data_IF_239491466588
#
_entry.id   IF_239491466588
#
_cell.length_a   1.000
_cell.length_b   1.000
_cell.length_c   1.000
_cell.angle_alpha   90.00
_cell.angle_beta   90.00
_cell.angle_gamma   90.00
#
_symmetry.space_group_name_H-M   'P 1'
#
loop_
_entity.id
_entity.type
_entity.pdbx_description
1 polymer ?
#
# COMPACT_ATOMS: atom_id res chain seq x y z
N UNK A 1 -17.36 -11.62 -0.06
CA UNK A 1 -17.94 -10.71 1.54
C UNK A 1 -16.54 -10.41 1.98
N UNK A 2 -16.79 -9.10 3.20
CA UNK A 2 -15.49 -8.26 3.59
C UNK A 2 -14.71 -9.20 4.71
N UNK A 3 -15.10 -10.38 4.83
CA UNK A 3 -14.46 -11.24 5.78
C UNK A 3 -13.88 -12.46 5.27
N UNK A 4 -13.44 -12.56 3.47
CA UNK A 4 -13.04 -13.56 2.60
C UNK A 4 -11.71 -12.56 2.11
N UNK A 5 -10.87 -13.02 1.66
CA UNK A 5 -9.45 -12.77 0.61
C UNK A 5 -10.27 -12.81 -0.96
N UNK A 6 -9.84 -12.04 -1.78
CA UNK A 6 -10.16 -11.67 -3.36
C UNK A 6 -9.42 -13.45 -4.07
N UNK A 7 -9.25 -14.07 -4.76
CA UNK A 7 -8.77 -14.97 -5.20
C UNK A 7 -7.55 -14.27 -5.98
N UNK A 8 -7.81 -12.91 -6.25
CA UNK A 8 -6.75 -12.45 -6.71
C UNK A 8 -5.66 -11.45 -6.16
N UNK A 9 -5.50 -11.66 -4.79
CA UNK A 9 -4.64 -11.17 -3.59
C UNK A 9 -3.32 -12.22 -4.11
N UNK A 10 -2.79 -11.72 -5.17
CA UNK A 10 -1.43 -12.46 -5.17
C UNK A 10 -0.63 -12.10 -3.94
N UNK A 11 -0.42 -11.19 -3.51
CA UNK A 11 0.20 -10.57 -2.45
C UNK A 11 0.07 -11.58 -1.18
N UNK A 12 -1.02 -11.65 -0.40
CA UNK A 12 -1.00 -12.63 0.42
C UNK A 12 -0.57 -14.19 -0.07
N UNK A 13 -0.68 -14.68 -1.09
CA UNK A 13 -0.39 -15.64 -1.79
C UNK A 13 1.79 -15.23 -1.70
N UNK A 14 1.98 -15.05 -1.79
CA UNK A 14 3.39 -14.17 -1.86
C UNK A 14 4.08 -14.59 -0.64
N UNK A 15 3.28 -13.93 0.25
CA UNK A 15 3.51 -13.54 1.79
C UNK A 15 3.54 -14.66 2.45
N UNK A 16 3.20 -15.92 1.81
CA UNK A 16 2.72 -17.20 2.45
C UNK A 16 4.06 -18.01 1.69
N UNK A 17 4.57 -18.14 0.54
CA UNK A 17 5.30 -18.46 0.19
C UNK A 17 6.75 -17.99 0.73
N UNK A 18 7.25 -16.25 1.40
CA UNK A 18 8.08 -16.26 2.08
C UNK A 18 8.32 -16.58 3.11
N UNK A 19 6.88 -16.95 3.96
CA UNK A 19 7.18 -17.24 5.52
C UNK A 19 7.48 -18.94 5.56
N UNK A 20 7.08 -19.65 4.38
CA UNK A 20 7.67 -21.22 3.79
C UNK A 20 9.04 -21.06 3.22
N UNK A 21 9.96 -19.93 3.23
CA UNK A 21 11.47 -19.93 2.99
C UNK A 21 11.66 -19.50 1.26
N UNK A 22 10.55 -19.76 0.29
CA UNK A 22 10.25 -19.71 -1.33
C UNK A 22 9.94 -18.18 -1.21
N UNK A 23 11.30 -17.93 -2.43
CA UNK A 23 11.35 -16.76 -3.27
C UNK A 23 10.11 -16.92 -5.04
N UNK A 24 10.07 -18.03 -4.91
CA UNK A 24 9.00 -18.63 -6.13
C UNK A 24 7.67 -18.98 -5.60
N UNK A 25 6.66 -18.61 -6.49
CA UNK A 25 5.34 -19.14 -5.85
C UNK A 25 4.74 -20.77 -6.06
N UNK A 26 4.86 -21.83 -5.50
CA UNK A 26 4.66 -23.09 -5.45
C UNK A 26 3.52 -23.12 -6.22
N UNK A 27 3.78 -24.03 -7.41
CA UNK A 27 2.62 -24.66 -7.70
C UNK A 27 1.87 -23.96 -8.61
N UNK A 28 2.37 -21.90 -9.01
CA UNK A 28 2.40 -21.12 -9.58
C UNK A 28 1.15 -21.71 -11.23
N UNK A 29 1.45 -22.69 -11.76
CA UNK A 29 0.53 -23.00 -12.94
C UNK A 29 -0.82 -23.40 -12.33
N UNK A 30 -1.20 -23.60 -10.80
CA UNK A 30 -2.28 -24.02 -10.57
C UNK A 30 -3.14 -22.19 -10.59
N UNK A 31 -2.28 -21.37 -10.58
CA UNK A 31 -3.15 -19.64 -10.61
C UNK A 31 -3.12 -19.06 -12.18
N UNK A 32 -3.56 -20.17 -12.86
CA UNK A 32 -3.77 -19.07 -13.98
C UNK A 32 -4.35 -17.79 -14.45
N UNK A 33 -4.91 -17.64 -13.81
CA UNK A 33 -5.35 -16.05 -13.67
C UNK A 33 -4.76 -15.15 -12.78
N UNK A 34 -3.83 -15.19 -12.20
CA UNK A 34 -2.65 -14.69 -11.73
C UNK A 34 -1.74 -13.58 -12.95
N UNK A 35 -1.47 -12.65 -12.63
CA UNK A 35 -0.38 -12.03 -13.38
C UNK A 35 1.19 -12.31 -13.06
N UNK A 36 1.17 -13.44 -13.16
CA UNK A 36 2.99 -14.04 -12.61
C UNK A 36 3.83 -14.12 -13.76
N UNK A 37 4.95 -13.64 -13.20
CA UNK A 37 6.06 -13.89 -14.24
C UNK A 37 6.51 -14.80 -14.27
N UNK A 38 6.79 -15.87 -15.50
CA UNK A 38 7.51 -16.90 -15.42
C UNK A 38 9.18 -17.04 -15.60
N UNK A 39 9.85 -17.25 -14.69
CA UNK A 39 11.07 -17.46 -15.17
C UNK A 39 12.15 -18.70 -14.48
N UNK A 40 12.38 -19.68 -15.68
CA UNK A 40 13.46 -20.67 -15.51
C UNK A 40 12.47 -21.79 -15.13
N UNK A 41 11.07 -21.85 -15.40
CA UNK A 41 10.40 -22.74 -14.94
C UNK A 41 9.69 -22.73 -13.67
N UNK A 42 9.92 -21.32 -12.77
CA UNK A 42 9.48 -21.06 -11.62
C UNK A 42 8.31 -19.74 -11.79
N UNK A 43 7.42 -19.63 -11.34
CA UNK A 43 6.55 -18.83 -10.98
C UNK A 43 7.03 -17.68 -10.04
N UNK A 44 6.30 -16.47 -10.48
CA UNK A 44 7.16 -15.02 -9.39
C UNK A 44 5.88 -14.19 -9.41
N UNK A 45 5.86 -13.32 -8.24
CA UNK A 45 4.94 -12.51 -8.22
C UNK A 45 5.88 -11.15 -9.39
N UNK A 46 4.86 -10.13 -10.07
CA UNK A 46 5.42 -9.49 -10.80
C UNK A 46 5.32 -8.17 -10.32
N UNK A 47 4.52 -8.01 -9.24
CA UNK A 47 4.22 -6.47 -8.84
C UNK A 47 5.44 -6.01 -7.78
N UNK A 48 5.41 -5.08 -7.22
CA UNK A 48 6.72 -4.87 -6.00
C UNK A 48 6.13 -4.89 -5.07
N UNK A 49 7.24 -5.33 -4.15
CA UNK A 49 7.12 -6.41 -2.95
C UNK A 49 6.20 -5.24 -1.83
N UNK A 50 6.14 -3.87 -1.36
CA UNK A 50 5.85 -3.64 -0.46
C UNK A 50 4.44 -4.42 0.41
N UNK A 51 3.31 -4.35 -0.60
CA UNK A 51 1.79 -4.95 -0.39
C UNK A 51 2.34 -6.42 0.55
N UNK A 52 3.28 -6.83 -0.25
CA UNK A 52 3.18 -8.97 0.19
C UNK A 52 4.35 -8.83 1.73
N UNK A 53 4.83 -7.53 2.11
CA UNK A 53 5.20 -7.41 3.05
C UNK A 53 4.40 -7.00 4.62
N UNK A 54 3.43 -6.30 4.24
CA UNK A 54 2.56 -5.82 5.22
C UNK A 54 1.27 -6.93 4.90
N UNK A 55 1.46 -7.63 4.37
CA UNK A 55 0.34 -9.17 4.18
C UNK A 55 0.93 -10.23 5.15
N UNK A 56 2.33 -10.28 5.59
CA UNK A 56 2.97 -11.52 6.46
C UNK A 56 2.67 -11.41 7.13
N UNK A 57 2.48 -10.36 8.78
CA UNK A 57 1.32 -10.46 10.42
C UNK A 57 0.48 -11.20 9.70
N UNK A 58 -0.80 -11.10 8.68
CA UNK A 58 -1.72 -11.69 8.69
C UNK A 58 -2.02 -12.95 7.88
N UNK A 59 -0.92 -13.13 7.37
CA UNK A 59 -0.98 -14.50 6.80
C UNK A 59 0.07 -15.31 7.67
N UNK A 60 0.89 -15.35 8.54
CA UNK A 60 1.56 -15.68 9.55
C UNK A 60 0.25 -16.15 10.44
N UNK A 61 -0.56 -15.02 10.93
CA UNK A 61 -1.38 -15.38 12.05
C UNK A 61 -3.09 -16.44 11.27
N UNK A 62 -3.23 -16.47 9.85
CA UNK A 62 -4.34 -17.38 9.70
C UNK A 62 -3.30 -18.37 9.43
N UNK A 63 -2.71 -18.93 9.23
CA UNK A 63 -1.23 -20.07 8.34
C UNK A 63 -1.87 -20.05 6.99
N UNK A 64 -2.88 -19.30 6.16
CA UNK A 64 -2.83 -19.76 5.30
C UNK A 64 -3.39 -18.38 4.29
N UNK A 65 -2.73 -18.02 3.08
CA UNK A 65 -3.10 -16.89 2.15
C UNK A 65 -4.70 -16.95 2.33
N UNK A 66 -5.40 -18.14 2.14
CA UNK A 66 -6.94 -17.70 1.58
C UNK A 66 -7.75 -17.73 2.74
N UNK A 67 -7.08 -17.90 4.38
CA UNK A 67 -8.09 -17.36 5.58
C UNK A 67 -7.57 -16.29 5.98
N UNK A 68 -6.98 -15.30 5.25
CA UNK A 68 -7.06 -14.15 5.68
C UNK A 68 -8.07 -13.24 5.22
N UNK A 69 -8.98 -12.14 6.04
CA UNK A 69 -10.01 -11.24 5.91
C UNK A 69 -9.18 -9.84 4.83
N UNK A 70 -8.88 -10.27 3.98
CA UNK A 70 -8.13 -9.38 3.00
C UNK A 70 -9.13 -8.37 2.44
N UNK A 71 -10.41 -8.40 1.98
CA UNK A 71 -10.73 -7.38 2.11
C UNK A 71 -11.15 -6.38 2.80
N UNK A 72 -11.23 -6.87 4.30
CA UNK A 72 -11.22 -6.12 5.81
C UNK A 72 -10.02 -5.42 5.87
N UNK A 73 -8.69 -5.74 5.83
CA UNK A 73 -7.53 -5.42 5.96
C UNK A 73 -7.66 -4.65 4.83
N UNK A 74 -7.76 -4.52 3.23
CA UNK A 74 -7.73 -3.24 2.46
C UNK A 74 -8.79 -1.75 2.73
N UNK A 75 -9.80 -2.43 3.44
CA UNK A 75 -10.76 -1.35 4.28
C UNK A 75 -10.17 -0.54 5.44
N UNK A 76 -9.31 -1.23 6.32
CA UNK A 76 -8.57 -0.41 7.48
C UNK A 76 -7.11 -0.07 6.75
N UNK A 77 -6.75 -0.43 5.65
CA UNK A 77 -5.62 0.74 5.08
C UNK A 77 -6.52 1.92 4.43
N UNK A 78 -7.39 1.82 3.63
CA UNK A 78 -7.88 2.56 3.38
C UNK A 78 -8.50 3.63 3.93
N UNK A 79 -9.03 3.29 5.40
CA UNK A 79 -9.21 4.18 6.94
C UNK A 79 -8.23 4.85 7.15
N UNK A 80 -6.54 3.94 6.66
CA UNK A 80 -5.31 4.74 7.18
C UNK A 80 -5.08 5.77 6.38
N UNK A 81 -5.47 5.67 4.90
CA UNK A 81 -5.35 6.56 3.91
C UNK A 81 -5.67 7.78 4.27
N UNK A 82 -7.39 7.48 4.72
CA UNK A 82 -8.18 8.69 4.92
C UNK A 82 -7.74 9.40 6.16
N UNK A 83 -7.37 8.79 6.87
CA UNK A 83 -6.44 9.25 7.98
C UNK A 83 -5.19 10.11 8.03
N UNK A 84 -4.58 9.80 7.27
CA UNK A 84 -3.32 10.85 6.16
C UNK A 84 -3.65 11.78 5.54
N UNK A 85 -4.92 11.51 4.70
CA UNK A 85 -5.19 13.02 4.25
C UNK A 85 -6.04 14.05 4.80
N UNK A 86 -6.76 13.57 6.13
CA UNK A 86 -7.10 14.52 7.35
C UNK A 86 -5.54 14.68 7.94
N UNK A 87 -5.00 14.22 8.70
CA UNK A 87 -3.75 14.86 8.96
C UNK A 87 -2.97 16.02 8.45
N UNK A 88 -2.84 15.13 7.01
CA UNK A 88 -1.71 16.06 5.73
C UNK A 88 -2.23 17.50 6.35
N UNK A 89 -3.95 17.66 5.89
CA UNK A 89 -4.79 18.52 5.54
C UNK A 89 -4.49 19.54 7.02
N UNK A 90 -4.73 18.80 7.98
CA UNK A 90 -5.10 19.52 9.26
C UNK A 90 -3.16 20.06 9.73
N UNK A 91 -2.20 19.48 9.47
CA UNK A 91 -0.74 20.55 9.53
C UNK A 91 -0.57 21.51 8.47
N UNK A 92 -1.53 21.16 7.26
CA UNK A 92 -1.00 22.50 5.96
C UNK A 92 -1.99 23.31 6.91
N UNK A 93 -2.90 23.34 7.92
CA UNK A 93 -3.25 24.83 8.42
C UNK A 93 -4.91 24.99 8.03
N UNK A 94 -5.45 23.97 7.15
CA UNK A 94 -7.01 23.98 7.06
C UNK A 94 -7.62 24.16 8.29
N UNK A 95 -8.59 24.22 8.57
CA UNK A 95 -10.08 24.30 9.08
C UNK A 95 -9.95 22.70 9.07
N UNK A 96 -10.90 22.46 10.37
CA UNK A 96 -11.23 20.74 10.51
C UNK A 96 -12.58 20.22 9.18
N UNK A 97 -13.36 21.71 8.93
CA UNK A 97 -14.52 21.06 8.24
C UNK A 97 -13.80 21.05 6.78
N UNK A 98 -13.23 21.57 6.67
CA UNK A 98 -12.29 21.62 5.03
C UNK A 98 -11.78 20.40 5.04
N UNK A 99 -10.88 19.71 5.92
CA UNK A 99 -9.98 18.73 5.82
C UNK A 99 -10.57 17.68 5.84
N UNK A 100 -12.21 17.59 6.50
CA UNK A 100 -13.09 16.42 6.49
C UNK A 100 -14.09 16.16 5.29
N UNK A 101 -13.89 17.27 4.29
CA UNK A 101 -14.43 17.78 2.78
C UNK A 101 -13.64 17.10 2.13
N UNK A 102 -12.10 17.20 2.08
CA UNK A 102 -11.12 16.45 1.58
C UNK A 102 -10.90 15.46 1.52
N UNK A 103 -10.84 14.98 2.75
CA UNK A 103 -10.95 13.21 3.29
C UNK A 103 -12.13 12.60 2.43
N UNK A 104 -13.42 12.86 2.65
CA UNK A 104 -14.26 12.83 2.17
C UNK A 104 -14.28 12.53 1.10
N UNK A 105 -14.04 13.44 0.24
CA UNK A 105 -14.16 13.57 -1.73
C UNK A 105 -12.79 12.58 -1.99
N UNK A 106 -11.62 12.29 -1.10
CA UNK A 106 -10.82 11.38 -1.79
C UNK A 106 -11.27 9.81 -1.52
N UNK A 107 -11.64 10.42 -0.16
CA UNK A 107 -12.17 8.10 -0.23
C UNK A 107 -13.44 7.96 -1.05
N UNK A 108 -14.55 9.35 -0.56
CA UNK A 108 -15.66 8.61 -1.94
C UNK A 108 -15.97 9.29 -3.03
N UNK A 109 -15.12 10.56 -3.22
CA UNK A 109 -15.85 10.83 -4.40
C UNK A 109 -14.44 10.63 -5.60
N UNK A 110 -13.94 9.73 -5.28
CA UNK A 110 -12.86 9.11 -6.10
C UNK A 110 -12.78 7.29 -6.14
N UNK A 111 -12.31 6.79 -7.05
CA UNK A 111 -11.84 5.45 -6.90
C UNK A 111 -11.29 4.70 -5.76
N UNK A 112 -10.86 5.46 -4.89
CA UNK A 112 -10.78 4.67 -3.48
C UNK A 112 -11.62 4.29 -2.67
N UNK A 113 -12.37 4.77 -2.79
CA UNK A 113 -13.62 3.87 -2.23
C UNK A 113 -13.77 2.55 -2.60
N UNK A 114 -13.53 2.30 -3.99
CA UNK A 114 -14.20 1.20 -4.96
C UNK A 114 -12.60 0.28 -4.51
N UNK A 115 -11.66 0.82 -4.44
CA UNK A 115 -10.11 -0.01 -4.48
C UNK A 115 -10.31 -0.55 -2.71
N UNK A 116 -11.06 0.09 -1.67
CA UNK A 116 -11.37 -0.04 -0.47
C UNK A 116 -11.95 -1.57 -0.04
N UNK A 117 -12.31 -1.87 -1.04
CA UNK A 117 -13.90 -3.40 -0.94
C UNK A 117 -12.94 -4.49 -1.66
N UNK A 118 -11.88 -4.23 -1.85
CA UNK A 118 -11.08 -5.33 -2.63
C UNK A 118 -9.74 -5.70 -2.19
N UNK A 119 -8.94 -6.70 -1.82
CA UNK A 119 -7.97 -6.89 -1.07
C UNK A 119 -6.87 -7.58 -2.84
N UNK A 120 -7.70 -7.41 -3.83
CA UNK A 120 -7.06 -7.61 -5.42
C UNK A 120 -5.55 -7.03 -5.47
N UNK A 121 -4.64 -7.77 -6.30
CA UNK A 121 -3.33 -7.00 -6.58
C UNK A 121 -3.34 -5.52 -6.69
N UNK A 122 -4.40 -5.48 -7.52
CA UNK A 122 -3.75 -3.59 -8.17
C UNK A 122 -4.55 -2.68 -6.94
N UNK A 123 -5.36 -2.95 -6.54
CA UNK A 123 -6.44 -1.80 -5.30
C UNK A 123 -5.61 -2.26 -4.20
N UNK A 124 -4.96 -3.47 -3.75
CA UNK A 124 -4.58 -2.78 -2.45
C UNK A 124 -3.30 -2.50 -2.47
N UNK A 125 -2.52 -2.45 -3.98
CA UNK A 125 -1.37 -2.18 -3.74
C UNK A 125 -1.64 -0.41 -4.01
N UNK A 126 -2.83 0.42 -4.73
CA UNK A 126 -2.87 1.44 -5.00
C UNK A 126 -2.92 2.43 -3.71
N UNK A 127 -4.48 1.47 -2.91
CA UNK A 127 -4.41 1.89 -1.57
C UNK A 127 -3.28 2.04 -0.47
N UNK A 128 -2.33 1.37 -0.13
CA UNK A 128 -1.18 1.08 0.15
C UNK A 128 -0.46 2.16 -0.36
N UNK A 129 -0.05 2.28 -1.80
CA UNK A 129 0.80 3.26 -2.13
C UNK A 129 0.18 4.70 -1.76
N UNK A 130 -1.07 5.08 -1.72
CA UNK A 130 -1.61 6.42 -1.69
C UNK A 130 -1.28 6.75 -0.18
N UNK A 131 -2.03 5.94 0.39
CA UNK A 131 -1.57 5.82 1.89
C UNK A 131 -0.41 6.41 2.51
N UNK A 132 0.66 5.68 2.24
CA UNK A 132 2.07 5.90 2.02
C UNK A 132 2.52 7.17 1.67
N UNK A 133 2.15 7.73 0.74
CA UNK A 133 1.73 9.20 0.25
C UNK A 133 1.43 10.46 0.92
N UNK A 134 0.55 9.93 1.30
CA UNK A 134 0.01 10.84 2.22
C UNK A 134 0.38 11.21 3.79
N UNK A 135 0.53 9.53 4.07
CA UNK A 135 1.67 9.74 5.30
C UNK A 135 2.69 10.65 4.90
N UNK A 136 4.02 10.38 3.77
CA UNK A 136 5.07 11.25 3.19
C UNK A 136 4.64 12.59 3.62
N UNK A 137 3.59 13.04 3.08
CA UNK A 137 3.76 14.58 2.77
C UNK A 137 2.95 15.04 4.10
N UNK A 138 2.26 14.63 5.39
CA UNK A 138 2.22 14.98 6.14
C UNK A 138 3.13 14.98 7.11
N UNK A 139 4.10 13.72 6.86
CA UNK A 139 5.91 14.16 7.86
C UNK A 139 6.97 15.36 7.12
N UNK A 140 6.32 14.92 5.80
CA UNK A 140 7.38 16.41 4.87
C UNK A 140 7.26 17.69 5.22
N UNK A 141 5.88 17.76 6.03
CA UNK A 141 5.71 19.73 6.63
C UNK A 141 6.44 19.65 8.08
N UNK A 142 7.38 19.04 8.65
CA UNK A 142 7.39 18.50 9.91
C UNK A 142 8.59 19.60 10.03
N UNK A 143 9.78 19.65 9.29
CA UNK A 143 10.74 20.83 9.69
C UNK A 143 11.29 19.95 10.49
N UNK A 144 11.77 18.80 10.86
CA UNK A 144 12.68 18.35 12.03
C UNK A 144 13.69 17.03 11.08
N UNK A 145 14.89 16.22 10.89
CA UNK A 145 15.31 15.59 10.61
C UNK A 145 14.60 14.01 10.75
N UNK A 146 14.19 13.93 12.32
CA UNK A 146 13.52 12.46 12.09
C UNK A 146 11.89 12.91 10.96
N UNK A 147 11.56 13.53 11.02
CA UNK A 147 10.28 13.59 10.14
C UNK A 147 10.44 13.71 8.79
N UNK A 148 11.87 14.09 8.08
CA UNK A 148 12.16 14.18 6.72
C UNK A 148 12.50 12.73 6.59
N UNK A 149 13.48 12.03 7.42
CA UNK A 149 13.69 10.51 7.45
C UNK A 149 11.93 9.96 7.24
N UNK A 150 11.13 10.34 8.44
CA UNK A 150 9.87 9.45 8.35
C UNK A 150 8.97 9.99 6.65
N UNK A 151 9.22 11.26 6.29
CA UNK A 151 8.66 11.20 5.03
C UNK A 151 9.48 10.45 3.72
N UNK A 152 10.66 10.33 3.93
CA UNK A 152 11.61 9.65 2.83
C UNK A 152 10.96 8.54 2.44
N UNK A 153 10.95 7.73 4.00
CA UNK A 153 10.74 5.95 4.30
C UNK A 153 9.37 5.70 4.21
N UNK A 154 8.35 7.17 4.11
CA UNK A 154 6.87 6.79 3.68
C UNK A 154 6.36 6.74 2.56
N UNK A 155 7.46 8.02 1.49
CA UNK A 155 7.19 8.00 0.01
C UNK A 155 8.28 6.89 -0.82
N UNK A 156 9.59 6.39 0.01
CA UNK A 156 10.17 5.10 -0.51
C UNK A 156 9.36 3.89 -0.40
N UNK A 157 8.40 3.67 0.27
CA UNK A 157 7.18 2.55 0.66
C UNK A 157 6.17 2.92 -0.69
N UNK A 158 5.76 4.06 -0.70
CA UNK A 158 4.98 4.21 -1.96
C UNK A 158 5.34 3.60 -3.11
N UNK A 159 6.39 3.67 -3.02
CA UNK A 159 7.20 3.81 -5.03
C UNK A 159 7.28 1.97 -4.31
N UNK A 160 7.93 1.42 -3.68
CA UNK A 160 8.13 0.04 -3.50
C UNK A 160 6.20 -0.88 -3.51
N UNK A 161 5.27 0.09 -3.30
CA UNK A 161 4.01 -0.65 -3.70
C UNK A 161 3.58 0.17 -5.29
N UNK A 162 4.18 0.98 -5.85
CA UNK A 162 3.81 1.78 -7.21
C UNK A 162 4.80 2.28 -8.05
N UNK A 163 5.69 2.09 -8.51
CA UNK A 163 6.76 2.61 -9.09
C UNK A 163 6.68 3.88 -9.60
N UNK A 164 5.14 4.57 -10.06
CA UNK A 164 5.01 5.90 -10.39
C UNK A 164 5.29 7.07 -9.61
N UNK A 165 4.71 6.63 -7.78
CA UNK A 165 5.13 7.50 -7.03
C UNK A 165 7.14 7.77 -6.97
N UNK A 166 7.95 7.05 -7.39
CA UNK A 166 8.86 7.70 -7.88
C UNK A 166 9.15 9.04 -8.08
N UNK A 167 8.36 9.54 -8.96
CA UNK A 167 8.26 11.05 -9.07
C UNK A 167 8.32 11.82 -7.55
N UNK A 168 6.71 11.65 -7.10
CA UNK A 168 6.84 12.20 -5.66
C UNK A 168 8.13 11.95 -4.68
N UNK A 169 8.63 10.55 -4.81
CA UNK A 169 9.78 10.55 -3.78
C UNK A 169 11.30 11.41 -4.46
N UNK A 170 10.97 11.95 -5.47
CA UNK A 170 12.01 12.78 -6.77
C UNK A 170 12.36 13.96 -6.10
N UNK A 171 10.85 14.23 -6.18
CA UNK A 171 10.22 16.27 -5.78
C UNK A 171 10.51 15.98 -4.53
N UNK A 172 10.43 15.69 -3.22
CA UNK A 172 10.61 15.07 -2.11
C UNK A 172 12.37 15.65 -1.61
N UNK A 173 13.05 14.70 -2.55
CA UNK A 173 14.40 14.37 -2.34
C UNK A 173 15.17 16.08 -3.30
N UNK A 174 14.57 16.34 -4.01
CA UNK A 174 15.17 17.41 -4.86
C UNK A 174 14.69 18.44 -4.04
N UNK A 175 13.33 18.95 -2.94
CA UNK A 175 13.11 19.70 -2.01
C UNK A 175 14.07 20.01 -1.10
N UNK A 176 14.38 19.03 -0.24
CA UNK A 176 15.32 18.51 0.72
C UNK A 176 16.93 19.19 -0.05
N UNK A 177 17.19 18.76 -1.01
CA UNK A 177 18.54 19.10 -1.54
C UNK A 177 18.63 20.72 -1.81
N UNK A 178 17.67 21.40 -1.82
CA UNK A 178 17.41 22.69 -1.83
C UNK A 178 17.39 24.04 -1.11
N UNK A 179 16.51 22.88 0.41
CA UNK A 179 17.09 23.54 1.66
C UNK A 179 18.20 23.57 2.51
N UNK A 180 18.76 22.69 1.30
CA UNK A 180 20.25 22.57 2.70
C UNK A 180 21.27 23.68 1.57
#
# INVERSE_FOLDING_TARGET
TLLQSSPYNSYALQAENWLAGRNNIANGENYTWLELAIYQGRYYQSFPPVPAVLMLPFVAAAGEWSAIPGNLIAMGLALLCAGGVYACCMRGGMQPVTCAFFTLFVSMGSNVFWMSTSDGVWFLAQVCALGFAFWGLFFAQGGNAVQDAAASLCMALAVGCRPFYALLLACWLGWQFYQR
#
